data_IF_894645499000
#
_entry.id   IF_894645499000
#
_cell.length_a   1.000
_cell.length_b   1.000
_cell.length_c   1.000
_cell.angle_alpha   90.00
_cell.angle_beta   90.00
_cell.angle_gamma   90.00
#
_symmetry.space_group_name_H-M   'P 1'
#
loop_
_entity.id
_entity.type
_entity.pdbx_description
1 polymer ?
#
# COMPACT_ATOMS: atom_id res chain seq x y z
N UNK A 1 80.34 21.49 -37.94
CA UNK A 1 79.76 20.52 -37.22
C UNK A 1 78.27 20.67 -37.12
N UNK A 2 77.70 21.09 -37.50
CA UNK A 2 76.37 21.25 -37.37
C UNK A 2 75.34 19.39 -38.32
N UNK A 3 75.94 19.27 -38.81
CA UNK A 3 75.80 18.32 -40.00
C UNK A 3 75.44 16.34 -38.96
N UNK A 4 76.80 16.51 -37.96
CA UNK A 4 76.68 15.27 -37.30
C UNK A 4 75.60 15.20 -36.38
N UNK A 5 75.48 16.29 -35.47
CA UNK A 5 74.82 16.79 -34.52
C UNK A 5 72.99 15.96 -34.94
N UNK A 6 72.93 16.41 -36.33
CA UNK A 6 71.30 16.37 -36.91
C UNK A 6 71.77 14.67 -37.31
N UNK A 7 72.58 14.16 -38.12
CA UNK A 7 72.53 12.96 -38.54
C UNK A 7 71.95 11.81 -37.15
N UNK A 8 72.89 11.95 -36.58
CA UNK A 8 72.56 11.44 -34.85
C UNK A 8 71.21 11.81 -34.35
N UNK A 9 70.67 12.45 -34.61
CA UNK A 9 69.48 12.78 -33.92
C UNK A 9 68.14 11.64 -34.96
N UNK A 10 68.73 12.12 -36.57
CA UNK A 10 67.74 11.41 -37.27
C UNK A 10 67.62 9.92 -37.32
N UNK A 11 68.59 9.10 -36.61
CA UNK A 11 68.68 7.81 -36.44
C UNK A 11 67.98 7.47 -35.05
N UNK A 12 68.41 8.69 -34.19
CA UNK A 12 67.36 8.02 -32.99
C UNK A 12 66.01 8.35 -32.89
N UNK A 13 65.80 9.11 -33.40
CA UNK A 13 64.36 9.49 -34.05
C UNK A 13 63.55 8.01 -34.32
N UNK A 14 64.40 8.03 -35.27
CA UNK A 14 63.81 6.51 -36.55
C UNK A 14 64.15 5.38 -35.29
N UNK A 15 64.67 5.22 -34.74
CA UNK A 15 64.64 3.82 -33.45
C UNK A 15 63.49 4.35 -32.97
N UNK A 16 63.19 5.19 -32.41
CA UNK A 16 61.69 5.33 -31.42
C UNK A 16 60.56 5.59 -32.28
N UNK A 17 60.95 5.81 -33.33
CA UNK A 17 59.53 5.76 -34.74
C UNK A 17 59.32 4.02 -34.41
N UNK A 18 60.80 3.26 -34.61
CA UNK A 18 59.81 1.98 -34.74
C UNK A 18 59.65 1.43 -33.86
N UNK A 19 59.89 1.72 -32.67
CA UNK A 19 59.51 1.01 -31.28
C UNK A 19 57.77 1.49 -31.09
N UNK A 20 57.77 2.85 -31.04
CA UNK A 20 56.63 3.23 -31.22
C UNK A 20 55.35 2.45 -32.06
N UNK A 21 55.90 2.74 -33.25
CA UNK A 21 55.01 1.56 -34.28
C UNK A 21 54.09 0.08 -33.46
N UNK A 22 55.59 -0.37 -33.15
CA UNK A 22 55.36 -1.73 -32.74
C UNK A 22 54.36 -1.65 -30.90
N UNK A 23 54.43 -0.80 -30.35
CA UNK A 23 54.02 -0.61 -29.26
C UNK A 23 52.50 0.13 -29.64
N UNK A 24 52.82 0.68 -30.43
CA UNK A 24 50.73 0.89 -31.64
C UNK A 24 50.24 -0.37 -31.29
N UNK A 25 50.63 -1.10 -32.36
CA UNK A 25 50.13 -2.39 -32.67
C UNK A 25 49.90 -3.36 -31.81
N UNK A 26 50.71 -3.62 -30.89
CA UNK A 26 50.33 -4.12 -29.81
C UNK A 26 49.22 -3.91 -28.89
N UNK A 27 48.93 -2.35 -28.34
CA UNK A 27 47.80 -2.00 -28.01
C UNK A 27 46.71 -1.89 -28.62
N UNK A 28 46.49 -1.97 -30.06
CA UNK A 28 45.36 -2.00 -30.93
C UNK A 28 45.09 -3.56 -31.05
N UNK A 29 45.99 -4.65 -30.45
CA UNK A 29 45.79 -5.70 -30.51
C UNK A 29 45.07 -6.45 -29.20
N UNK A 30 45.76 -5.50 -28.31
CA UNK A 30 44.90 -5.71 -26.69
C UNK A 30 43.40 -4.80 -26.80
N UNK A 31 43.44 -4.46 -27.01
CA UNK A 31 42.02 -3.10 -27.30
C UNK A 31 40.85 -3.99 -28.22
N UNK A 32 41.58 -4.64 -29.08
CA UNK A 32 40.48 -5.84 -29.86
C UNK A 32 40.31 -6.92 -28.70
N UNK A 33 41.22 -7.31 -28.74
CA UNK A 33 40.66 -8.73 -27.72
C UNK A 33 40.19 -7.99 -26.52
N UNK A 34 40.02 -6.97 -25.35
CA UNK A 34 39.52 -6.76 -25.12
C UNK A 34 37.65 -6.24 -25.53
N UNK A 35 37.61 -5.69 -26.61
CA UNK A 35 36.22 -5.20 -27.11
C UNK A 35 35.82 -6.91 -26.73
N UNK A 36 36.54 -7.50 -27.85
CA UNK A 36 35.63 -8.77 -27.93
C UNK A 36 34.88 -9.90 -26.65
N UNK A 37 35.97 -9.50 -25.96
CA UNK A 37 35.64 -10.14 -24.59
C UNK A 37 34.58 -9.38 -23.35
N UNK A 38 34.31 -8.36 -23.65
CA UNK A 38 33.69 -6.51 -23.17
C UNK A 38 32.23 -7.51 -24.43
N UNK A 39 32.05 -7.85 -25.46
CA UNK A 39 31.01 -8.09 -26.00
C UNK A 39 30.45 -9.74 -26.09
N UNK A 40 31.29 -10.33 -25.86
CA UNK A 40 30.61 -11.96 -25.06
C UNK A 40 30.10 -11.75 -23.85
N UNK A 41 30.58 -11.08 -22.60
CA UNK A 41 30.43 -11.08 -21.45
C UNK A 41 28.70 -10.21 -21.34
N UNK A 42 28.83 -9.28 -22.42
CA UNK A 42 27.67 -8.45 -22.32
C UNK A 42 26.28 -8.97 -22.94
N UNK A 43 26.96 -10.31 -23.73
CA UNK A 43 25.62 -11.05 -24.44
C UNK A 43 25.44 -12.36 -23.49
N UNK A 44 26.50 -12.72 -22.78
CA UNK A 44 26.25 -13.64 -21.48
C UNK A 44 25.14 -13.29 -20.28
N UNK A 45 25.51 -11.85 -20.37
CA UNK A 45 24.43 -11.47 -19.16
C UNK A 45 23.80 -10.99 -20.03
N UNK A 46 22.82 -11.14 -20.97
CA UNK A 46 21.67 -10.80 -21.50
C UNK A 46 21.08 -11.59 -21.86
N UNK A 47 21.53 -12.80 -21.91
CA UNK A 47 21.03 -14.47 -21.45
C UNK A 47 20.94 -14.87 -20.08
N UNK A 48 21.23 -14.88 -19.16
CA UNK A 48 21.30 -14.69 -17.94
C UNK A 48 19.88 -13.96 -17.81
N UNK A 49 20.09 -12.81 -18.04
CA UNK A 49 18.76 -11.63 -17.90
C UNK A 49 17.27 -12.28 -17.91
N UNK A 50 17.65 -12.71 -19.19
CA UNK A 50 16.55 -12.99 -20.39
C UNK A 50 15.89 -15.11 -19.24
N UNK A 51 16.59 -15.67 -19.19
CA UNK A 51 16.40 -16.63 -18.31
C UNK A 51 16.11 -16.40 -17.01
N UNK A 52 16.84 -15.35 -16.28
CA UNK A 52 16.07 -14.83 -14.90
C UNK A 52 15.25 -14.19 -14.82
N UNK A 53 14.37 -13.49 -16.06
CA UNK A 53 13.35 -13.16 -15.63
C UNK A 53 11.97 -14.05 -15.96
N UNK A 54 12.62 -14.63 -17.57
CA UNK A 54 11.31 -15.83 -17.56
C UNK A 54 11.22 -17.02 -16.62
N UNK A 55 11.72 -17.36 -15.64
CA UNK A 55 12.14 -18.04 -14.17
C UNK A 55 11.08 -16.78 -13.47
N UNK A 56 11.42 -16.29 -13.29
CA UNK A 56 10.25 -15.46 -12.43
C UNK A 56 8.52 -15.56 -12.66
N UNK A 57 7.94 -15.25 -13.90
CA UNK A 57 6.84 -15.21 -14.38
C UNK A 57 6.46 -16.37 -14.31
N UNK A 58 7.13 -17.54 -14.10
CA UNK A 58 6.28 -19.30 -14.03
C UNK A 58 6.47 -20.10 -12.67
N UNK A 59 7.36 -19.22 -11.70
CA UNK A 59 7.43 -20.08 -10.72
C UNK A 59 5.70 -19.95 -10.02
N UNK A 60 5.31 -21.48 -9.63
CA UNK A 60 3.62 -21.76 -9.46
C UNK A 60 3.32 -21.13 -8.02
N UNK A 61 4.70 -21.23 -6.98
CA UNK A 61 4.34 -20.92 -5.73
C UNK A 61 4.52 -19.14 -5.74
N UNK A 62 4.99 -18.33 -6.13
CA UNK A 62 4.69 -16.58 -6.48
C UNK A 62 3.06 -16.75 -7.01
N UNK A 63 2.77 -17.04 -8.23
CA UNK A 63 1.46 -16.65 -8.51
C UNK A 63 0.35 -17.45 -7.33
N UNK A 64 0.71 -18.35 -6.91
CA UNK A 64 0.40 -18.90 -5.60
C UNK A 64 -0.32 -17.78 -4.71
N UNK A 65 1.05 -16.98 -4.11
CA UNK A 65 0.99 -16.24 -3.46
C UNK A 65 0.54 -14.65 -3.63
N UNK A 66 0.36 -14.56 -4.66
CA UNK A 66 -0.16 -13.36 -5.33
C UNK A 66 -1.79 -13.32 -5.34
N UNK A 67 -2.38 -14.89 -5.60
CA UNK A 67 -3.61 -15.53 -5.70
C UNK A 67 -4.13 -14.74 -4.25
N UNK A 68 -3.45 -15.60 -3.35
CA UNK A 68 -3.72 -15.67 -2.22
C UNK A 68 -4.05 -14.23 -1.50
N UNK A 69 -3.03 -13.30 -1.99
CA UNK A 69 -2.25 -12.01 -1.64
C UNK A 69 -3.44 -11.33 -2.10
N UNK A 70 -4.30 -11.14 -3.04
CA UNK A 70 -5.53 -10.64 -3.87
C UNK A 70 -7.15 -10.77 -3.25
N UNK A 71 -6.80 -11.97 -2.75
CA UNK A 71 -7.96 -12.87 -2.14
C UNK A 71 -7.90 -12.13 -0.90
N UNK A 72 -6.79 -11.94 -0.08
CA UNK A 72 -6.86 -11.55 1.60
C UNK A 72 -6.83 -10.08 1.46
N UNK A 73 -6.66 -8.83 0.25
CA UNK A 73 -6.71 -7.86 0.18
C UNK A 73 -8.21 -7.18 -0.30
N UNK A 74 -9.25 -8.34 -1.04
CA UNK A 74 -10.69 -8.02 -1.30
C UNK A 74 -11.17 -8.65 0.16
N UNK A 75 -11.14 -9.81 1.17
CA UNK A 75 -11.63 -10.10 2.03
C UNK A 75 -11.29 -8.75 3.12
N UNK A 76 -10.35 -8.17 3.20
CA UNK A 76 -9.90 -7.14 3.95
C UNK A 76 -11.27 -5.58 3.67
N UNK A 77 -10.73 -5.45 2.42
CA UNK A 77 -11.85 -4.16 1.99
C UNK A 77 -13.70 -4.88 2.30
N UNK A 78 -14.09 -5.48 2.17
CA UNK A 78 -15.13 -6.48 2.18
C UNK A 78 -15.75 -6.16 4.16
N UNK A 79 -14.89 -6.36 4.35
CA UNK A 79 -14.82 -6.44 6.50
C UNK A 79 -14.69 -5.40 6.93
N UNK A 80 -14.31 -4.10 5.72
CA UNK A 80 -13.85 -3.10 6.26
C UNK A 80 -15.46 -1.96 5.83
N UNK A 81 -16.07 -2.33 4.52
CA UNK A 81 -17.29 -2.25 4.38
C UNK A 81 -18.55 -2.36 4.72
N UNK A 82 -18.79 -3.70 5.77
CA UNK A 82 -19.02 -4.22 7.08
C UNK A 82 -19.06 -3.40 7.77
N UNK A 83 -18.19 -3.45 8.68
CA UNK A 83 -17.97 -2.48 10.18
C UNK A 83 -18.03 -1.27 9.94
N UNK A 84 -18.71 -0.47 8.22
CA UNK A 84 -18.90 0.42 8.02
C UNK A 84 -20.35 0.65 8.08
N UNK A 85 -20.77 -0.40 8.00
CA UNK A 85 -22.22 -0.42 7.67
C UNK A 85 -23.13 -0.75 8.70
N UNK A 86 -22.62 -1.81 9.73
CA UNK A 86 -22.64 -1.73 11.34
C UNK A 86 -22.37 -0.88 12.19
N UNK A 87 -21.77 0.29 11.97
CA UNK A 87 -21.48 1.38 12.81
C UNK A 87 -22.25 2.31 12.43
N UNK A 88 -22.61 2.36 11.22
CA UNK A 88 -24.06 3.34 11.06
C UNK A 88 -25.54 2.42 11.17
N UNK A 89 -25.85 1.56 11.18
CA UNK A 89 -26.94 1.01 11.83
C UNK A 89 -27.25 1.23 13.26
N UNK A 90 -25.88 0.42 14.38
CA UNK A 90 -25.93 0.98 15.39
C UNK A 90 -26.19 2.73 15.58
N UNK A 91 -25.92 3.48 15.03
CA UNK A 91 -25.95 4.86 15.19
C UNK A 91 -27.32 4.54 15.43
N UNK A 92 -28.49 4.26 14.12
CA UNK A 92 -29.63 4.31 14.01
C UNK A 92 -30.20 3.95 15.20
N UNK A 93 -30.02 2.74 15.46
CA UNK A 93 -30.55 1.68 16.70
C UNK A 93 -30.22 2.55 17.81
N UNK A 94 -29.40 3.50 18.14
CA UNK A 94 -28.93 4.54 19.38
C UNK A 94 -29.84 5.41 19.16
N UNK A 95 -30.13 6.34 17.89
CA UNK A 95 -31.36 7.09 17.74
C UNK A 95 -32.68 6.79 17.84
N UNK A 96 -32.87 5.69 17.84
CA UNK A 96 -34.36 5.07 18.13
C UNK A 96 -34.62 4.64 19.30
N UNK A 97 -33.32 3.93 20.14
CA UNK A 97 -33.10 4.31 21.50
C UNK A 97 -33.51 5.72 22.11
N UNK A 98 -32.95 6.55 21.67
CA UNK A 98 -33.04 7.59 22.45
C UNK A 98 -34.60 8.26 21.91
N UNK A 99 -35.01 7.75 20.99
CA UNK A 99 -36.50 8.76 21.07
C UNK A 99 -37.25 8.24 21.92
N UNK A 100 -37.46 6.80 22.49
CA UNK A 100 -37.96 5.77 23.23
C UNK A 100 -37.80 5.79 24.84
N UNK A 101 -36.26 6.14 24.95
CA UNK A 101 -35.73 6.41 26.60
C UNK A 101 -36.18 7.58 26.91
N UNK A 102 -35.53 8.66 25.79
CA UNK A 102 -35.87 10.16 26.59
C UNK A 102 -34.18 10.33 26.30
N UNK A 103 -34.24 11.86 26.18
CA UNK A 103 -32.65 12.43 25.69
C UNK A 103 -31.75 12.16 26.90
N UNK A 104 -32.27 12.37 28.22
CA UNK A 104 -31.67 12.52 29.09
C UNK A 104 -30.80 11.41 29.98
N UNK A 105 -31.40 10.08 29.52
CA UNK A 105 -31.57 8.57 30.03
C UNK A 105 -30.26 8.31 29.29
N UNK A 106 -29.50 7.98 30.08
CA UNK A 106 -27.76 7.06 30.15
C UNK A 106 -27.97 5.40 29.39
N UNK A 107 -28.14 5.25 28.75
CA UNK A 107 -28.49 3.92 27.95
C UNK A 107 -27.56 2.40 28.94
N UNK A 108 -26.57 2.80 29.27
CA UNK A 108 -25.33 1.85 29.53
C UNK A 108 -26.38 1.67 32.01
N UNK A 109 -26.22 2.79 32.36
CA UNK A 109 -27.30 2.67 33.52
C UNK A 109 -28.68 1.94 33.40
N UNK A 110 -29.61 1.83 31.82
CA UNK A 110 -30.71 1.09 32.00
C UNK A 110 -30.85 -0.37 32.24
N UNK A 111 -29.50 -0.68 31.57
CA UNK A 111 -29.28 -2.32 32.09
C UNK A 111 -28.58 -2.78 33.11
N UNK A 112 -28.25 -1.74 34.19
CA UNK A 112 -28.17 -1.64 35.36
C UNK A 112 -29.52 -1.58 36.13
N UNK A 113 -30.69 -1.61 35.47
CA UNK A 113 -32.16 -1.36 36.27
C UNK A 113 -33.27 -1.42 35.36
N UNK A 114 -33.39 -3.16 34.91
CA UNK A 114 -34.10 -3.50 33.90
C UNK A 114 -35.22 -3.53 34.29
N UNK A 115 -36.07 -3.79 35.58
CA UNK A 115 -37.63 -4.05 36.00
C UNK A 115 -37.95 -2.51 36.07
N UNK A 116 -37.21 -1.33 36.66
CA UNK A 116 -38.09 -0.35 37.03
C UNK A 116 -37.94 1.07 35.88
N UNK A 117 -37.54 0.81 34.84
CA UNK A 117 -37.57 1.76 33.28
C UNK A 117 -38.88 1.48 33.15
N UNK A 118 -39.38 2.87 32.76
CA UNK A 118 -40.57 2.99 32.24
C UNK A 118 -40.61 3.78 31.00
N UNK A 119 -40.82 3.58 29.77
CA UNK A 119 -40.33 4.34 28.63
C UNK A 119 -41.42 5.39 28.78
N UNK A 120 -40.90 6.76 27.27
CA UNK A 120 -41.95 7.60 26.96
C UNK A 120 -43.10 6.91 26.78
N UNK A 121 -43.43 6.72 25.60
CA UNK A 121 -44.89 6.03 25.51
C UNK A 121 -45.78 5.69 26.70
N UNK A 122 -45.23 4.88 27.39
CA UNK A 122 -45.53 4.75 29.00
C UNK A 122 -46.29 5.42 29.75
N UNK A 123 -45.23 6.73 29.81
CA UNK A 123 -45.37 8.05 30.67
C UNK A 123 -46.08 8.62 30.16
N UNK A 124 -46.38 8.95 28.63
CA UNK A 124 -47.47 10.03 27.78
C UNK A 124 -48.93 9.36 28.34
N UNK A 125 -48.92 8.08 28.10
CA UNK A 125 -50.29 7.57 28.43
C UNK A 125 -50.59 7.52 29.53
N UNK A 126 -49.90 7.35 31.00
CA UNK A 126 -49.87 7.64 32.08
C UNK A 126 -50.69 8.99 32.25
N UNK A 127 -49.52 10.12 32.01
CA UNK A 127 -49.88 11.37 32.38
C UNK A 127 -51.31 11.91 31.70
N UNK A 128 -51.19 11.05 30.18
CA UNK A 128 -52.67 11.33 29.55
C UNK A 128 -54.18 10.91 30.75
N UNK A 129 -54.05 9.89 30.98
CA UNK A 129 -54.65 9.32 31.96
C UNK A 129 -55.15 10.25 33.38
N UNK A 130 -54.20 10.71 33.67
CA UNK A 130 -54.44 11.37 34.83
C UNK A 130 -54.85 13.05 34.66
N UNK A 131 -54.48 13.16 33.24
CA UNK A 131 -55.64 14.47 32.92
C UNK A 131 -57.18 14.14 32.61
N UNK A 132 -57.08 13.10 31.82
CA UNK A 132 -58.51 12.53 32.09
C UNK A 132 -58.96 13.03 33.08
N UNK A 133 -58.70 12.34 34.46
CA UNK A 133 -59.34 12.10 35.58
C UNK A 133 -58.99 13.54 36.20
N UNK A 134 -58.67 14.18 35.94
CA UNK A 134 -57.92 15.36 36.91
C UNK A 134 -59.51 16.62 36.16
N UNK A 135 -59.37 16.49 34.48
CA UNK A 135 -60.76 17.21 33.43
C UNK A 135 -62.27 16.88 34.48
N UNK A 136 -62.05 15.47 34.59
CA UNK A 136 -63.60 14.54 34.47
C UNK A 136 -64.43 15.10 36.07
N UNK A 137 -63.38 15.04 37.21
CA UNK A 137 -62.91 15.80 38.30
C UNK A 137 -63.39 17.05 38.60
N UNK A 138 -62.68 18.08 37.69
CA UNK A 138 -62.65 19.45 37.99
C UNK A 138 -64.41 19.58 37.30
N UNK A 139 -64.89 19.02 36.39
CA UNK A 139 -66.17 19.37 35.54
C UNK A 139 -67.44 18.93 35.89
N UNK A 140 -67.20 18.22 37.09
CA UNK A 140 -67.83 17.96 38.27
C UNK A 140 -68.04 18.49 39.49
N UNK A 141 -67.54 19.75 39.83
CA UNK A 141 -67.40 20.46 40.84
C UNK A 141 -67.80 21.67 40.20
N UNK A 142 -68.28 22.27 39.19
CA UNK A 142 -68.94 23.12 38.63
C UNK A 142 -70.22 23.17 38.48
#
# INVERSE_FOLDING_TARGET
>A
MSGDAAAVKIVELSKKNRELTAEVERERTKCKQNSNRIKALEKDVSLLITDCLSAKQDNPVVKSLKDKLSAAQLKVTEHRNQVQFLKQELKMAHKVLINEVGEDVNVPQLLSCAGSFRGRAQQILALQSRIFFLNVTNTNIY
#
